data_IF_418530460366
#
_entry.id   IF_418530460366
#
_cell.length_a   1.000
_cell.length_b   1.000
_cell.length_c   1.000
_cell.angle_alpha   90.00
_cell.angle_beta   90.00
_cell.angle_gamma   90.00
#
_symmetry.space_group_name_H-M   'P 1'
#
loop_
_entity.id
_entity.type
_entity.pdbx_description
1 polymer ?
#
# COMPACT_ATOMS: atom_id res chain seq x y z
N UNK A 1 -11.52 29.43 2.90
CA UNK A 1 -11.05 28.38 2.17
C UNK A 1 -9.76 28.18 2.31
N UNK A 2 -9.14 28.93 2.81
CA UNK A 2 -7.55 28.74 3.29
C UNK A 2 -7.41 27.48 4.67
N UNK A 3 -8.26 27.70 5.58
CA UNK A 3 -8.17 26.05 6.71
C UNK A 3 -8.23 24.83 6.11
N UNK A 4 -9.03 24.88 4.79
CA UNK A 4 -9.44 23.81 4.54
C UNK A 4 -8.24 22.67 3.77
N UNK A 5 -7.86 23.72 2.74
CA UNK A 5 -6.81 23.24 2.07
C UNK A 5 -5.48 23.40 2.78
N UNK A 6 -5.07 24.01 3.99
CA UNK A 6 -4.66 23.73 5.30
C UNK A 6 -4.41 22.76 5.94
N UNK A 7 -5.41 22.18 6.36
CA UNK A 7 -6.04 21.04 7.12
C UNK A 7 -6.00 19.40 6.00
N UNK A 8 -6.06 20.13 4.57
CA UNK A 8 -5.63 18.96 3.26
C UNK A 8 -3.98 18.45 3.11
N UNK A 9 -3.34 19.58 3.11
CA UNK A 9 -2.21 19.64 3.25
C UNK A 9 -1.50 19.33 4.62
N UNK A 10 -1.63 19.17 5.84
CA UNK A 10 -1.19 18.49 6.97
C UNK A 10 -1.68 16.90 7.00
N UNK A 11 -3.20 16.55 6.15
CA UNK A 11 -3.38 15.50 6.56
C UNK A 11 -2.05 14.75 5.18
N UNK A 12 -1.41 15.34 4.32
CA UNK A 12 -0.92 15.13 3.06
C UNK A 12 0.65 14.61 4.07
N UNK A 13 0.79 14.72 5.05
CA UNK A 13 2.01 14.23 5.93
C UNK A 13 2.33 12.70 5.96
N UNK A 14 3.18 12.80 5.11
CA UNK A 14 4.03 11.02 4.75
C UNK A 14 3.23 10.49 4.17
N UNK A 15 2.39 10.29 3.07
CA UNK A 15 1.84 9.27 2.78
C UNK A 15 3.06 8.65 1.60
N UNK A 16 3.60 7.42 1.94
CA UNK A 16 4.36 6.40 1.28
C UNK A 16 3.57 5.65 -0.03
N UNK A 17 4.86 5.79 -0.90
CA UNK A 17 4.50 5.56 -2.44
C UNK A 17 5.28 4.99 -2.36
N UNK A 18 4.96 3.12 -3.54
CA UNK A 18 5.47 2.52 -3.53
C UNK A 18 5.13 2.34 -4.92
N UNK A 19 6.39 1.84 -6.18
CA UNK A 19 5.97 1.91 -7.20
C UNK A 19 6.69 0.44 -7.83
N UNK A 20 6.97 -0.30 -7.42
CA UNK A 20 7.54 -1.46 -7.94
C UNK A 20 6.74 -3.17 -6.98
N UNK A 21 6.72 -4.32 -7.31
CA UNK A 21 6.77 -5.28 -6.28
C UNK A 21 8.20 -5.44 -5.43
N UNK A 22 9.23 -5.09 -5.83
CA UNK A 22 10.31 -4.80 -5.31
C UNK A 22 10.76 -4.13 -3.95
N UNK A 23 10.02 -3.17 -4.40
CA UNK A 23 9.95 -1.92 -3.35
C UNK A 23 8.84 -2.18 -1.88
N UNK A 24 7.76 -3.00 -2.15
CA UNK A 24 6.86 -3.48 -1.70
C UNK A 24 7.24 -4.96 -1.07
N UNK A 25 8.14 -5.24 -1.06
CA UNK A 25 8.28 -6.55 -0.91
C UNK A 25 9.56 -6.03 0.53
N UNK A 26 10.05 -4.82 -0.24
CA UNK A 26 11.57 -4.78 0.81
C UNK A 26 11.16 -3.54 1.65
N UNK A 27 9.62 -3.16 1.64
CA UNK A 27 9.37 -2.31 2.54
C UNK A 27 8.37 -3.27 3.56
N UNK A 28 7.97 -3.98 2.89
CA UNK A 28 7.08 -5.04 4.02
C UNK A 28 7.57 -6.12 5.07
N UNK A 29 9.45 -6.32 4.71
CA UNK A 29 10.44 -6.86 5.17
C UNK A 29 10.88 -5.93 6.44
N UNK A 30 11.01 -4.80 6.15
CA UNK A 30 11.68 -4.08 7.13
C UNK A 30 10.57 -2.92 7.35
N UNK A 31 9.06 -2.62 7.49
CA UNK A 31 8.18 -2.51 8.70
C UNK A 31 7.35 -2.72 9.54
N UNK A 32 7.27 -1.90 10.74
CA UNK A 32 6.87 -2.30 11.90
C UNK A 32 5.01 -1.65 11.71
N UNK A 33 4.91 -1.12 10.82
CA UNK A 33 3.41 -0.57 10.60
C UNK A 33 2.40 -1.45 11.25
N UNK A 34 1.85 -0.81 11.76
CA UNK A 34 0.52 -1.91 12.39
C UNK A 34 -0.63 -1.86 11.24
N UNK A 35 -0.62 -1.14 10.05
CA UNK A 35 -1.75 -0.64 9.19
C UNK A 35 -0.87 0.03 7.95
N UNK A 36 -1.19 -0.45 7.00
CA UNK A 36 -1.17 0.75 6.00
C UNK A 36 -1.74 1.44 5.27
N UNK A 37 -3.41 1.53 5.51
CA UNK A 37 -4.11 1.63 5.36
C UNK A 37 -4.42 3.37 5.23
N UNK A 38 -4.73 4.25 4.51
CA UNK A 38 -4.57 5.76 4.24
C UNK A 38 -3.05 6.40 4.46
N UNK A 39 -1.67 5.50 4.32
CA UNK A 39 -0.88 5.96 4.82
C UNK A 39 0.36 5.67 3.78
N UNK A 40 -0.50 4.11 2.76
CA UNK A 40 0.31 3.57 1.25
C UNK A 40 -0.53 4.00 0.36
N UNK A 41 0.41 4.34 -0.77
CA UNK A 41 -0.30 4.31 -2.50
C UNK A 41 0.64 3.69 -2.79
N UNK A 42 0.03 2.65 -3.97
CA UNK A 42 0.28 2.00 -4.58
C UNK A 42 0.29 2.85 -6.18
N UNK A 43 1.88 2.71 -6.86
CA UNK A 43 1.90 3.55 -8.63
C UNK A 43 2.51 3.02 -9.33
N UNK A 44 3.28 3.23 -10.40
CA UNK A 44 4.05 2.43 -11.47
C UNK A 44 3.77 1.60 -11.50
N UNK A 45 4.48 0.65 -11.80
CA UNK A 45 4.35 -0.80 -12.04
C UNK A 45 3.86 -1.46 -10.81
N UNK A 46 3.27 -1.46 -10.36
CA UNK A 46 2.95 -1.67 -8.95
C UNK A 46 1.63 -1.85 -8.85
N UNK A 47 1.09 -0.23 -9.14
CA UNK A 47 -0.28 -0.01 -9.63
C UNK A 47 -0.95 -0.80 -10.76
N UNK A 48 0.09 -1.17 -11.80
CA UNK A 48 -0.41 -1.80 -12.69
C UNK A 48 -0.75 -3.46 -12.73
N UNK A 49 0.16 -3.77 -11.89
CA UNK A 49 0.26 -5.36 -11.27
C UNK A 49 -0.54 -5.27 -10.47
N UNK A 50 -1.04 -4.65 -9.46
CA UNK A 50 -2.28 -5.00 -9.02
C UNK A 50 -3.52 -4.88 -9.31
N UNK A 51 -3.54 -3.87 -10.29
CA UNK A 51 -4.68 -3.79 -11.09
C UNK A 51 -5.12 -4.78 -11.90
N UNK A 52 -4.41 -5.39 -12.68
CA UNK A 52 -4.34 -6.74 -13.33
C UNK A 52 -4.49 -8.03 -12.64
N UNK A 53 -4.71 -7.98 -11.20
CA UNK A 53 -5.35 -8.77 -10.28
C UNK A 53 -6.65 -8.48 -9.62
N UNK A 54 -7.48 -7.51 -10.00
CA UNK A 54 -8.67 -7.28 -9.34
C UNK A 54 -8.78 -6.10 -8.45
N UNK A 55 -7.09 -5.34 -8.44
CA UNK A 55 -6.94 -4.67 -7.38
C UNK A 55 -6.59 -5.26 -6.32
N UNK A 56 -6.27 -6.47 -5.79
CA UNK A 56 -5.48 -6.79 -4.83
C UNK A 56 -4.36 -7.94 -5.01
N UNK A 57 -3.65 -7.76 -4.00
CA UNK A 57 -2.21 -8.72 -4.00
C UNK A 57 -2.06 -8.99 -2.92
N UNK A 58 -2.07 -10.70 -3.03
CA UNK A 58 -1.91 -11.61 -1.94
C UNK A 58 -0.34 -11.50 -1.36
N UNK A 59 0.24 -11.31 0.26
CA UNK A 59 0.89 -11.06 0.65
C UNK A 59 1.43 -12.78 0.93
N UNK A 60 2.00 -13.22 0.12
CA UNK A 60 2.88 -15.09 -0.20
C UNK A 60 4.48 -14.70 -0.46
N UNK A 61 5.03 -16.13 -0.86
CA UNK A 61 6.02 -16.49 -1.18
C UNK A 61 6.97 -15.46 -2.21
N UNK A 62 5.98 -15.49 -3.18
CA UNK A 62 6.80 -14.16 -3.92
C UNK A 62 6.83 -13.07 -3.55
N UNK A 63 6.23 -12.29 -2.98
CA UNK A 63 6.51 -11.07 -2.33
C UNK A 63 7.34 -11.27 -1.13
N UNK A 64 7.92 -12.44 -0.42
CA UNK A 64 8.64 -12.86 0.11
C UNK A 64 8.65 -12.79 1.87
N UNK A 65 7.03 -13.04 1.74
CA UNK A 65 6.76 -13.41 2.88
C UNK A 65 6.47 -14.91 3.55
N UNK A 66 6.03 -15.51 4.52
CA UNK A 66 5.54 -16.87 4.82
C UNK A 66 4.33 -16.78 5.26
N UNK A 67 4.28 -17.74 4.30
CA UNK A 67 2.07 -18.44 4.15
C UNK A 67 1.28 -17.93 5.24
N UNK A 68 0.90 -16.75 5.89
CA UNK A 68 0.08 -16.24 6.99
C UNK A 68 -1.39 -15.71 5.80
N UNK A 69 -1.51 -15.69 4.57
CA UNK A 69 -2.39 -15.77 3.32
C UNK A 69 -2.80 -14.03 3.35
N UNK A 70 -2.24 -13.13 4.34
CA UNK A 70 -2.46 -11.75 3.68
C UNK A 70 -2.42 -11.30 2.42
N UNK A 71 -3.26 -10.41 2.28
CA UNK A 71 -3.97 -9.65 1.12
C UNK A 71 -4.03 -8.18 1.05
N UNK A 72 -3.12 -7.21 0.41
CA UNK A 72 -3.66 -5.80 0.37
C UNK A 72 -4.36 -5.27 -0.99
N UNK A 73 -5.80 -4.36 -0.30
CA UNK A 73 -6.45 -4.49 -1.62
C UNK A 73 -6.39 -3.03 -1.60
N UNK A 74 -6.27 -2.59 -3.25
CA UNK A 74 -6.53 -0.91 -3.50
C UNK A 74 -7.46 -0.53 -3.90
N UNK A 75 -7.91 1.46 -3.97
CA UNK A 75 -8.87 1.62 -4.40
C UNK A 75 -8.67 2.30 -6.21
N UNK A 76 -9.39 2.75 -6.49
CA UNK A 76 -8.89 3.02 -8.05
C UNK A 76 -7.93 3.93 -7.89
N UNK A 77 -7.47 4.97 -7.42
CA UNK A 77 -6.87 5.97 -7.23
C UNK A 77 -4.77 5.07 -6.93
N UNK A 78 -5.11 4.10 -6.35
CA UNK A 78 -4.06 3.21 -5.80
C UNK A 78 -3.98 3.62 -4.40
N UNK A 79 -4.79 3.90 -3.63
CA UNK A 79 -4.98 4.23 -2.88
C UNK A 79 -4.88 2.59 -1.49
N UNK A 80 -4.16 2.19 -0.48
CA UNK A 80 -4.49 0.68 -0.27
C UNK A 80 -5.34 1.00 1.21
N UNK A 81 -6.68 0.64 0.83
CA UNK A 81 -8.02 0.39 1.64
C UNK A 81 -7.86 -1.15 2.55
N UNK A 82 -7.51 -2.03 2.28
CA UNK A 82 -7.25 -3.10 3.19
C UNK A 82 -5.79 -3.65 2.82
N UNK A 83 -5.71 -4.75 4.39
CA UNK A 83 -4.53 -4.75 4.70
C UNK A 83 -4.26 -6.17 5.63
N UNK A 84 -5.07 -7.29 5.60
CA UNK A 84 -5.60 -8.04 6.04
C UNK A 84 -4.42 -8.76 6.08
N UNK A 85 -4.04 -9.15 7.75
CA UNK A 85 -2.77 -10.55 8.17
C UNK A 85 -1.31 -9.43 7.58
N UNK A 86 -1.09 -8.44 8.07
CA UNK A 86 0.17 -7.48 7.68
C UNK A 86 0.84 -8.35 8.53
N UNK A 87 2.57 -8.68 7.89
CA UNK A 87 3.52 -8.95 8.87
C UNK A 87 3.52 -8.59 10.33
#
# INVERSE_FOLDING_TARGET
>A
MKAQEKKERMKMENMIVLNTVAELTNFLNYTDMPSLVGKVIFAGDLLDHVRSMENAISIDEEIGFCDDGGEIVIDENGNVVSDMYLP
#
